data_IF_241978106292
#
_entry.id   IF_241978106292
#
_cell.length_a   1.000
_cell.length_b   1.000
_cell.length_c   1.000
_cell.angle_alpha   90.00
_cell.angle_beta   90.00
_cell.angle_gamma   90.00
#
_symmetry.space_group_name_H-M   'P 1'
#
loop_
_entity.id
_entity.type
_entity.pdbx_description
1 polymer ?
#
# COMPACT_ATOMS: atom_id res chain seq x y z
N UNK A 1 0.84 0.86 -29.61
CA UNK A 1 -0.05 -0.09 -29.73
C UNK A 1 -0.37 -0.30 -28.49
N UNK A 2 -1.95 -0.66 -28.25
CA UNK A 2 -2.30 -0.22 -27.23
C UNK A 2 -1.86 -1.74 -26.31
N UNK A 3 -0.95 -2.11 -25.08
CA UNK A 3 -1.28 -3.29 -24.20
C UNK A 3 -2.89 -3.80 -23.96
N UNK A 4 -3.24 -5.35 -24.32
CA UNK A 4 -4.45 -5.65 -23.98
C UNK A 4 -4.27 -5.87 -22.44
N UNK A 5 -5.23 -6.15 -22.09
CA UNK A 5 -5.70 -5.77 -20.25
C UNK A 5 -4.90 -7.71 -20.13
N UNK A 6 -5.29 -8.30 -21.12
CA UNK A 6 -5.52 -9.96 -20.66
C UNK A 6 -3.55 -9.90 -20.76
N UNK A 7 -2.84 -9.60 -21.45
CA UNK A 7 -1.19 -9.51 -20.93
C UNK A 7 -0.98 -8.93 -20.05
N UNK A 8 -1.45 -7.40 -19.45
CA UNK A 8 -1.06 -6.68 -18.33
C UNK A 8 -1.42 -7.87 -17.21
N UNK A 9 -1.91 -8.42 -16.97
CA UNK A 9 -2.76 -9.31 -16.15
C UNK A 9 -1.84 -10.99 -16.03
N UNK A 10 -1.14 -11.11 -17.46
CA UNK A 10 -0.14 -11.79 -17.41
C UNK A 10 1.20 -11.76 -16.83
N UNK A 11 1.48 -10.40 -16.96
CA UNK A 11 3.10 -9.73 -16.55
C UNK A 11 2.84 -9.50 -15.38
N UNK A 12 1.59 -9.09 -14.63
CA UNK A 12 1.60 -8.15 -13.40
C UNK A 12 1.84 -9.64 -12.60
N UNK A 13 0.66 -10.14 -12.73
CA UNK A 13 0.60 -11.38 -12.11
C UNK A 13 2.01 -12.74 -12.14
N UNK A 14 2.92 -12.81 -12.96
CA UNK A 14 3.98 -13.68 -13.22
C UNK A 14 4.76 -12.88 -12.13
N UNK A 15 5.35 -11.78 -12.22
CA UNK A 15 6.10 -10.83 -11.21
C UNK A 15 5.19 -11.35 -10.05
N UNK A 16 4.27 -10.60 -9.49
CA UNK A 16 3.74 -10.75 -8.45
C UNK A 16 3.85 -12.19 -7.54
N UNK A 17 3.85 -13.47 -8.40
CA UNK A 17 4.02 -14.92 -7.83
C UNK A 17 5.36 -15.17 -7.42
N UNK A 18 6.60 -14.31 -8.76
CA UNK A 18 8.32 -14.23 -8.36
C UNK A 18 8.47 -13.33 -6.98
N UNK A 19 7.57 -12.10 -7.03
CA UNK A 19 8.07 -11.50 -6.09
C UNK A 19 8.41 -12.08 -4.47
N UNK A 20 6.52 -12.99 -4.82
CA UNK A 20 5.96 -13.46 -3.40
C UNK A 20 7.05 -14.55 -2.73
N UNK A 21 7.27 -15.28 -4.01
CA UNK A 21 8.38 -16.35 -3.69
C UNK A 21 9.44 -15.96 -2.81
N UNK A 22 10.24 -15.23 -3.57
CA UNK A 22 11.22 -14.51 -3.39
C UNK A 22 11.01 -13.88 -1.81
N UNK A 23 9.95 -13.15 -1.32
CA UNK A 23 9.30 -12.33 0.31
C UNK A 23 9.48 -14.09 0.97
N UNK A 24 8.64 -15.36 0.65
CA UNK A 24 8.51 -15.80 1.45
C UNK A 24 9.99 -16.65 1.98
N UNK A 25 10.85 -16.38 1.01
CA UNK A 25 12.37 -16.74 0.90
C UNK A 25 13.06 -15.60 2.05
N UNK A 26 13.23 -14.66 1.79
CA UNK A 26 13.23 -13.94 2.43
C UNK A 26 12.91 -13.67 4.25
N UNK A 27 11.83 -13.88 4.20
CA UNK A 27 11.07 -14.14 5.72
C UNK A 27 11.28 -15.49 6.24
N UNK A 28 11.85 -16.57 5.51
CA UNK A 28 12.21 -17.79 6.10
C UNK A 28 13.54 -17.63 6.70
N UNK A 29 14.78 -16.96 5.77
CA UNK A 29 15.73 -16.34 6.01
C UNK A 29 15.91 -15.69 7.75
N UNK A 30 14.89 -14.27 7.45
CA UNK A 30 14.76 -13.35 9.03
C UNK A 30 14.60 -14.46 9.74
N UNK A 31 13.48 -15.16 9.91
CA UNK A 31 13.32 -16.10 11.29
C UNK A 31 14.82 -17.23 11.50
N UNK A 32 15.72 -17.72 10.65
CA UNK A 32 16.93 -18.59 10.79
C UNK A 32 17.53 -17.04 11.60
N UNK A 33 17.99 -16.50 10.99
CA UNK A 33 18.92 -15.75 11.33
C UNK A 33 18.57 -14.32 12.90
N UNK A 34 17.55 -14.59 13.36
CA UNK A 34 16.53 -13.93 14.51
C UNK A 34 17.69 -13.82 15.18
N UNK A 35 18.12 -15.18 15.88
CA UNK A 35 19.41 -14.73 16.94
C UNK A 35 20.87 -13.81 17.12
N UNK A 36 21.08 -13.49 15.73
CA UNK A 36 21.82 -12.14 15.35
C UNK A 36 21.48 -11.05 15.87
N UNK A 37 19.63 -10.34 15.95
CA UNK A 37 19.21 -9.46 16.06
C UNK A 37 18.79 -9.19 17.13
N UNK A 38 18.68 -7.58 17.58
CA UNK A 38 18.19 -7.35 18.89
C UNK A 38 16.69 -7.51 18.99
N UNK A 39 15.83 -8.24 19.47
CA UNK A 39 14.69 -8.62 19.36
C UNK A 39 13.86 -7.71 19.07
N UNK A 40 13.18 -6.67 19.25
CA UNK A 40 13.05 -5.18 19.19
C UNK A 40 13.62 -5.18 17.39
N UNK A 41 13.84 -5.01 16.95
CA UNK A 41 14.82 -5.01 15.85
C UNK A 41 14.24 -6.02 14.55
N UNK A 42 14.25 -7.39 14.86
CA UNK A 42 13.62 -8.01 14.96
C UNK A 42 12.24 -8.05 14.55
N UNK A 43 11.32 -7.64 15.66
CA UNK A 43 10.21 -7.71 15.43
C UNK A 43 9.77 -6.41 14.03
N UNK A 44 10.31 -5.22 14.24
CA UNK A 44 10.48 -4.66 12.82
C UNK A 44 10.57 -5.06 11.51
N UNK A 45 11.46 -5.43 11.43
CA UNK A 45 12.20 -6.28 10.36
C UNK A 45 11.11 -7.74 9.72
N UNK A 46 10.56 -8.59 10.54
CA UNK A 46 9.05 -9.46 10.23
C UNK A 46 8.14 -8.59 10.27
N UNK A 47 7.59 -7.32 11.00
CA UNK A 47 6.25 -6.89 10.44
C UNK A 47 6.74 -5.94 8.99
N UNK A 48 7.86 -5.22 8.58
CA UNK A 48 8.15 -5.06 7.42
C UNK A 48 7.46 -5.90 6.51
N UNK A 49 8.74 -6.82 6.85
CA UNK A 49 8.91 -8.26 5.76
C UNK A 49 7.15 -8.80 5.10
N UNK A 50 6.40 -8.65 6.20
CA UNK A 50 5.19 -9.00 6.22
C UNK A 50 4.29 -8.05 5.45
N UNK A 51 4.20 -6.45 5.75
CA UNK A 51 3.48 -5.86 5.34
C UNK A 51 3.96 -5.39 3.45
N UNK A 52 5.03 -5.89 2.95
CA UNK A 52 5.80 -5.63 1.85
C UNK A 52 5.22 -6.75 0.88
N UNK A 53 5.33 -8.26 1.71
CA UNK A 53 4.69 -9.20 0.57
C UNK A 53 3.25 -9.23 0.69
N UNK A 54 2.29 -8.63 1.41
CA UNK A 54 0.75 -8.65 1.50
C UNK A 54 1.04 -7.31 0.27
N UNK A 55 1.71 -6.10 0.51
CA UNK A 55 1.20 -5.21 -0.35
C UNK A 55 1.78 -5.63 -1.79
N UNK A 56 2.83 -6.37 -2.10
CA UNK A 56 3.34 -7.07 -3.49
C UNK A 56 2.49 -7.89 -3.83
N UNK A 57 1.88 -8.63 -3.08
CA UNK A 57 0.69 -9.53 -4.02
C UNK A 57 -0.82 -9.00 -4.17
N UNK A 58 -0.99 -7.94 -3.29
CA UNK A 58 -1.67 -7.42 -3.52
C UNK A 58 -2.12 -5.95 -4.48
N UNK A 59 -0.98 -5.69 -4.99
CA UNK A 59 -1.32 -4.70 -5.99
C UNK A 59 -0.62 -5.44 -7.25
N UNK A 60 -0.18 -6.39 -7.02
CA UNK A 60 0.58 -7.71 -8.76
C UNK A 60 -0.54 -8.43 -9.07
N UNK A 61 -0.86 -8.84 -8.31
CA UNK A 61 -2.02 -10.38 -8.58
C UNK A 61 -3.42 -9.92 -8.35
N UNK A 62 -4.07 -9.31 -7.42
CA UNK A 62 -5.47 -9.38 -6.37
C UNK A 62 -6.17 -7.89 -7.26
N UNK A 63 -5.26 -6.47 -7.25
CA UNK A 63 -6.07 -5.26 -7.70
C UNK A 63 -5.33 -5.22 -9.17
N UNK A 64 -4.28 -4.74 -9.13
CA UNK A 64 -3.77 -4.32 -10.44
C UNK A 64 -4.24 -3.21 -10.80
N UNK A 65 -4.01 -1.85 -10.69
CA UNK A 65 -4.51 -1.10 -11.09
C UNK A 65 -4.06 0.07 -11.55
N UNK A 66 -4.86 0.78 -12.48
CA UNK A 66 -5.00 1.52 -13.33
C UNK A 66 -5.26 2.98 -13.42
N UNK A 67 -4.63 3.70 -13.05
CA UNK A 67 -4.14 4.82 -12.56
C UNK A 67 -4.66 6.29 -13.49
N UNK A 68 -5.64 7.24 -13.89
CA UNK A 68 -5.45 8.12 -14.89
C UNK A 68 -5.73 9.50 -14.08
N UNK A 69 -3.78 9.89 -13.97
CA UNK A 69 -3.92 11.36 -13.09
C UNK A 69 -4.96 12.07 -13.51
N UNK A 70 -5.04 12.33 -14.62
CA UNK A 70 -5.72 13.55 -15.22
C UNK A 70 -7.54 13.21 -15.48
N UNK A 71 -7.72 12.31 -14.90
CA UNK A 71 -9.53 11.86 -14.01
C UNK A 71 -9.45 11.87 -12.75
N UNK A 72 -8.12 12.18 -12.21
CA UNK A 72 -8.41 11.66 -10.68
C UNK A 72 -8.72 10.57 -10.09
N UNK A 73 -8.59 9.45 -10.88
CA UNK A 73 -9.86 8.19 -11.01
C UNK A 73 -8.78 6.82 -11.81
N UNK A 74 -9.64 5.81 -11.44
CA UNK A 74 -9.03 4.39 -12.05
C UNK A 74 -9.77 3.44 -12.60
N UNK A 75 -9.50 2.36 -13.07
CA UNK A 75 -10.14 1.01 -12.88
C UNK A 75 -8.73 0.01 -12.28
N UNK A 76 -9.51 -1.37 -12.33
CA UNK A 76 -8.64 -2.62 -11.65
C UNK A 76 -9.03 -3.39 -12.26
N UNK A 77 -7.80 -4.55 -12.97
CA UNK A 77 -7.86 -6.00 -13.83
C UNK A 77 -7.62 -7.25 -12.93
N UNK A 78 -7.27 -6.85 -11.60
CA UNK A 78 -6.63 -8.11 -10.72
C UNK A 78 -7.55 -9.00 -10.48
N UNK A 79 -7.34 -10.37 -9.94
CA UNK A 79 -8.17 -11.08 -9.31
C UNK A 79 -9.36 -10.85 -9.14
N UNK A 80 -9.20 -10.22 -7.67
CA UNK A 80 -10.77 -9.50 -7.08
C UNK A 80 -11.19 -8.41 -7.57
N UNK A 81 -10.85 -7.92 -8.90
CA UNK A 81 -11.41 -6.67 -9.51
C UNK A 81 -12.47 -7.29 -10.75
N UNK A 82 -12.46 -8.32 -11.35
CA UNK A 82 -12.39 -9.37 -12.40
C UNK A 82 -13.93 -9.71 -12.13
N UNK A 83 -14.83 -9.35 -10.80
CA UNK A 83 -15.81 -9.85 -10.18
C UNK A 83 -16.49 -9.07 -9.41
N UNK A 84 -15.82 -7.39 -9.70
CA UNK A 84 -16.88 -6.78 -8.53
C UNK A 84 -16.60 -7.46 -7.00
N UNK A 85 -16.06 -7.92 -6.48
CA UNK A 85 -16.01 -8.76 -4.74
C UNK A 85 -15.81 -7.95 -3.96
N UNK A 86 -14.88 -6.88 -4.24
CA UNK A 86 -14.57 -5.21 -3.54
C UNK A 86 -14.54 -4.41 -4.86
N UNK A 87 -15.27 -2.94 -4.27
CA UNK A 87 -15.15 -1.66 -4.79
C UNK A 87 -13.78 -1.30 -5.23
N UNK A 88 -13.09 -0.58 -6.25
CA UNK A 88 -12.28 0.13 -6.32
C UNK A 88 -11.47 0.82 -5.19
N UNK A 89 -12.34 1.45 -4.71
CA UNK A 89 -12.00 2.39 -3.57
C UNK A 89 -11.47 1.61 -2.27
N UNK A 90 -12.30 0.53 -2.13
CA UNK A 90 -11.62 -0.38 -1.36
C UNK A 90 -10.15 -1.00 -1.42
N UNK A 91 -10.11 -1.42 -2.48
CA UNK A 91 -8.74 -2.06 -2.83
C UNK A 91 -7.90 -0.35 -2.76
N UNK A 92 -7.87 0.67 -3.61
CA UNK A 92 -7.17 1.56 -3.09
C UNK A 92 -6.95 1.83 -1.86
N UNK A 93 -7.54 2.38 -1.09
CA UNK A 93 -7.54 2.20 0.31
C UNK A 93 -7.15 1.28 0.75
N UNK A 94 -7.03 0.10 0.89
CA UNK A 94 -5.84 -0.81 1.32
C UNK A 94 -4.52 -0.70 0.97
N UNK A 95 -4.31 -0.40 -0.50
CA UNK A 95 -2.62 -0.47 -1.17
C UNK A 95 -2.45 0.91 -0.25
N UNK A 96 -2.91 1.79 -0.26
CA UNK A 96 -2.21 3.27 0.35
C UNK A 96 -2.05 2.90 2.44
N UNK A 97 -3.04 2.20 2.81
CA UNK A 97 -3.01 1.92 4.21
C UNK A 97 -1.57 1.30 4.03
N UNK A 98 -1.30 0.17 3.34
CA UNK A 98 -0.18 -0.89 3.61
C UNK A 98 0.99 0.29 3.08
N UNK A 99 1.00 0.85 1.55
CA UNK A 99 1.97 1.73 1.62
C UNK A 99 2.70 2.36 2.53
N UNK A 100 1.59 3.26 3.14
CA UNK A 100 1.80 3.92 4.55
C UNK A 100 2.04 3.70 5.48
N UNK A 101 1.58 2.46 5.86
CA UNK A 101 2.59 1.39 7.15
C UNK A 101 4.17 1.06 6.98
N UNK A 102 4.17 0.76 5.28
CA UNK A 102 5.46 0.24 4.88
C UNK A 102 6.30 1.22 5.26
N UNK A 103 5.87 2.38 4.94
CA UNK A 103 6.91 3.77 4.63
C UNK A 103 6.86 4.02 6.28
N UNK A 104 6.36 4.11 7.23
CA UNK A 104 6.54 4.62 8.43
C UNK A 104 7.35 2.98 9.33
N UNK A 105 7.27 1.94 9.16
CA UNK A 105 7.27 1.29 9.71
C UNK A 105 9.60 1.10 8.92
N UNK A 106 9.30 1.65 7.74
CA UNK A 106 10.93 1.82 7.27
C UNK A 106 11.89 3.00 7.89
N UNK A 107 11.05 3.99 8.29
CA UNK A 107 11.54 5.45 9.03
C UNK A 107 11.66 5.00 10.43
N UNK A 108 10.79 3.97 10.79
CA UNK A 108 11.52 3.79 12.63
C UNK A 108 12.12 2.77 12.50
N UNK A 109 12.65 2.09 11.70
CA UNK A 109 13.67 1.23 10.98
C UNK A 109 14.78 2.11 11.12
N UNK A 110 15.22 3.11 10.21
CA UNK A 110 16.22 4.16 10.10
C UNK A 110 16.58 4.67 11.28
N UNK A 111 15.48 5.28 12.21
CA UNK A 111 15.33 6.00 13.41
C UNK A 111 15.84 4.86 14.34
N UNK A 112 15.62 3.89 14.74
CA UNK A 112 16.26 3.06 15.68
C UNK A 112 17.36 2.65 15.18
N UNK A 113 17.89 2.22 13.79
CA UNK A 113 19.51 2.18 13.25
C UNK A 113 20.35 3.54 13.87
N UNK A 114 20.15 4.46 13.61
CA UNK A 114 20.60 5.87 13.56
C UNK A 114 20.59 5.79 15.09
N UNK A 115 19.72 5.37 16.09
CA UNK A 115 20.40 5.99 17.42
C UNK A 115 20.57 4.58 17.82
N UNK A 116 21.14 3.38 17.15
CA UNK A 116 22.31 2.05 17.79
C UNK A 116 23.38 2.49 17.34
N UNK A 117 23.62 3.58 16.44
CA UNK A 117 24.99 3.96 15.85
C UNK A 117 25.31 5.39 17.17
N UNK A 118 24.64 6.09 17.01
CA UNK A 118 25.14 7.09 18.15
C UNK A 118 25.70 6.58 19.33
N UNK A 119 26.48 7.13 19.59
CA UNK A 119 27.67 6.90 20.98
C UNK A 119 26.53 7.52 22.45
N UNK A 120 26.97 6.60 23.34
CA UNK A 120 26.48 6.83 24.39
C UNK A 120 26.01 8.51 25.25
N UNK A 121 27.11 8.76 25.17
CA UNK A 121 27.13 10.49 25.18
C UNK A 121 27.04 11.74 24.24
N UNK A 122 26.12 11.05 23.41
CA UNK A 122 25.71 11.85 22.04
C UNK A 122 24.19 12.69 22.70
N UNK A 123 24.09 13.68 22.47
CA UNK A 123 22.98 14.99 23.12
C UNK A 123 21.83 14.26 21.92
N UNK A 124 21.99 13.56 21.19
CA UNK A 124 21.05 13.49 20.17
C UNK A 124 20.16 11.85 20.31
N UNK A 125 21.00 11.12 21.51
CA UNK A 125 20.56 9.34 21.62
C UNK A 125 19.51 9.55 22.59
N UNK A 126 18.49 9.79 22.03
CA UNK A 126 16.96 9.27 22.82
C UNK A 126 17.37 8.17 23.51
N UNK A 127 16.94 8.36 24.73
CA UNK A 127 16.42 6.55 25.94
C UNK A 127 15.16 6.46 26.38
N UNK A 128 14.65 5.47 26.69
CA UNK A 128 13.53 5.03 27.32
C UNK A 128 12.11 5.81 26.66
N UNK A 129 10.87 6.76 27.55
CA UNK A 129 10.21 6.95 26.98
C UNK A 129 10.39 8.20 25.69
N UNK A 130 11.04 9.15 25.55
CA UNK A 130 11.28 10.02 24.21
C UNK A 130 11.49 9.03 23.19
N UNK A 131 12.08 7.95 23.42
CA UNK A 131 12.22 7.11 21.59
C UNK A 131 11.22 6.47 21.35
N UNK A 132 10.16 6.31 22.25
CA UNK A 132 9.28 5.36 22.19
C UNK A 132 8.08 6.52 21.56
N UNK A 133 8.16 7.99 22.20
CA UNK A 133 7.26 9.14 22.18
C UNK A 133 7.23 9.30 20.45
N UNK A 134 9.02 9.51 20.07
CA UNK A 134 8.71 9.86 18.54
C UNK A 134 8.66 8.72 17.90
N UNK A 135 8.65 7.91 18.08
CA UNK A 135 8.33 6.24 17.03
C UNK A 135 6.59 6.36 17.30
N UNK A 136 6.00 6.31 18.21
CA UNK A 136 4.66 6.86 18.37
C UNK A 136 4.08 8.22 17.38
N UNK A 137 4.53 9.25 17.37
CA UNK A 137 3.91 10.46 16.78
C UNK A 137 4.26 10.13 15.64
N UNK A 138 5.28 9.04 15.22
CA UNK A 138 5.58 9.18 13.83
C UNK A 138 4.54 8.39 13.16
N UNK A 139 4.67 7.16 13.81
CA UNK A 139 3.34 6.13 12.95
C UNK A 139 1.94 6.73 13.00
N UNK A 140 1.88 7.69 13.92
CA UNK A 140 0.26 8.18 14.36
C UNK A 140 -0.20 9.26 13.51
N UNK A 141 1.02 10.12 12.98
CA UNK A 141 0.93 10.99 11.94
C UNK A 141 1.32 10.76 10.67
N UNK A 142 2.09 9.87 10.45
CA UNK A 142 2.28 8.93 9.29
C UNK A 142 0.41 8.33 8.94
N UNK A 143 0.10 7.39 9.74
CA UNK A 143 -1.41 6.93 9.46
C UNK A 143 -2.77 7.83 9.57
N UNK A 144 -2.29 9.28 9.87
CA UNK A 144 -3.32 9.68 9.98
C UNK A 144 -4.17 10.14 8.84
N UNK A 145 -3.55 10.51 7.46
CA UNK A 145 -4.01 10.47 6.35
C UNK A 145 -4.57 9.48 5.70
N UNK A 146 -3.92 8.06 5.39
CA UNK A 146 -4.64 7.28 4.82
C UNK A 146 -6.32 6.96 5.68
N UNK A 147 -5.99 6.64 7.03
CA UNK A 147 -7.63 6.87 7.82
C UNK A 147 -8.08 7.67 7.32
N UNK A 148 -8.13 9.00 7.61
CA UNK A 148 -8.88 9.55 6.53
C UNK A 148 -9.29 9.61 5.41
N UNK A 149 -9.10 9.81 4.95
CA UNK A 149 -8.99 8.95 2.90
C UNK A 149 -9.79 7.83 3.13
N UNK A 150 -9.57 6.87 4.10
CA UNK A 150 -10.28 5.16 4.10
C UNK A 150 -11.80 5.36 4.34
N UNK A 151 -11.94 6.22 6.00
CA UNK A 151 -13.14 6.49 5.85
C UNK A 151 -14.16 7.45 4.71
N UNK A 152 -13.41 8.56 4.21
CA UNK A 152 -14.30 8.98 3.03
C UNK A 152 -14.87 8.63 2.49
N UNK A 153 -14.05 7.47 2.05
CA UNK A 153 -13.35 6.83 0.28
C UNK A 153 -14.71 5.90 0.71
N UNK A 154 -14.77 4.94 1.86
CA UNK A 154 -16.07 3.94 2.69
C UNK A 154 -17.23 4.50 2.85
N UNK A 155 -17.30 5.80 2.92
CA UNK A 155 -18.61 6.80 3.67
C UNK A 155 -19.38 7.31 1.98
N UNK A 156 -18.70 7.44 0.82
CA UNK A 156 -19.28 7.29 -0.31
C UNK A 156 -19.82 6.86 -0.71
N UNK A 157 -21.30 7.28 -1.39
CA UNK A 157 -22.01 6.94 -1.59
C UNK A 157 -21.71 6.41 -3.34
N UNK A 158 -22.33 5.39 -3.85
CA UNK A 158 -22.16 4.51 -5.32
C UNK A 158 -22.56 5.12 -6.43
N UNK A 159 -23.40 6.26 -5.95
CA UNK A 159 -24.04 6.61 -7.14
C UNK A 159 -23.47 7.88 -7.65
N UNK A 160 -22.60 8.44 -7.03
CA UNK A 160 -21.80 9.83 -7.34
C UNK A 160 -21.05 9.31 -8.69
N UNK A 161 -19.86 8.13 -8.44
CA UNK A 161 -18.47 8.04 -9.54
C UNK A 161 -19.10 7.46 -10.47
N UNK A 162 -20.10 7.11 -10.55
CA UNK A 162 -20.83 6.87 -13.10
C UNK A 162 -20.94 8.64 -13.37
N UNK A 163 -21.58 9.43 -12.14
CA UNK A 163 -22.68 10.74 -12.68
C UNK A 163 -20.56 11.23 -13.02
N UNK A 164 -20.12 11.68 -12.16
CA UNK A 164 -18.72 11.92 -12.43
C UNK A 164 -17.61 11.33 -13.65
N UNK A 165 -17.64 9.84 -13.40
CA UNK A 165 -17.12 9.60 -14.71
C UNK A 165 -17.73 9.95 -16.52
N UNK A 166 -19.28 9.87 -16.41
CA UNK A 166 -19.79 10.37 -17.40
C UNK A 166 -19.34 11.89 -18.09
N UNK A 167 -19.03 12.30 -16.68
CA UNK A 167 -18.67 13.97 -16.86
C UNK A 167 -17.21 14.16 -17.43
N UNK A 168 -16.02 13.64 -16.80
CA UNK A 168 -14.68 13.62 -16.68
C UNK A 168 -14.93 12.95 -17.94
N UNK A 169 -15.22 12.11 -18.16
CA UNK A 169 -14.91 11.33 -19.40
C UNK A 169 -15.61 10.54 -20.50
N UNK A 170 -16.54 11.33 -21.12
CA UNK A 170 -17.82 10.47 -21.54
C UNK A 170 -17.36 9.46 -22.79
N UNK A 171 -16.09 9.18 -23.16
CA UNK A 171 -15.25 8.56 -24.40
C UNK A 171 -14.92 7.17 -23.29
N UNK A 172 -14.54 7.17 -22.29
CA UNK A 172 -14.75 6.31 -21.13
C UNK A 172 -15.50 4.74 -21.42
N UNK A 173 -14.62 3.83 -21.99
CA UNK A 173 -15.23 2.44 -22.15
C UNK A 173 -15.66 2.01 -20.59
N UNK A 174 -15.59 1.92 -19.88
CA UNK A 174 -14.95 1.70 -18.14
C UNK A 174 -16.37 0.93 -17.59
N UNK A 175 -17.64 2.03 -18.34
CA UNK A 175 -19.41 1.58 -17.00
C UNK A 175 -19.46 0.33 -18.11
N UNK A 176 -19.37 0.52 -19.99
CA UNK A 176 -19.31 0.02 -21.12
C UNK A 176 -19.42 -1.42 -21.16
N UNK A 177 -17.72 -1.51 -20.67
CA UNK A 177 -16.83 -2.68 -20.18
C UNK A 177 -17.44 -3.76 -18.84
N UNK A 178 -18.38 -2.70 -18.15
CA UNK A 178 -18.19 -3.38 -16.57
C UNK A 178 -17.08 -3.34 -15.81
N UNK A 179 -16.14 -2.65 -16.08
CA UNK A 179 -14.98 -2.43 -15.03
C UNK A 179 -14.72 -2.12 -13.83
N UNK A 180 -14.18 -2.52 -13.01
CA UNK A 180 -14.16 -1.93 -11.24
C UNK A 180 -13.54 -0.54 -11.33
N UNK A 181 -14.04 0.56 -11.24
CA UNK A 181 -13.44 1.70 -11.22
C UNK A 181 -14.17 2.33 -10.01
N UNK A 182 -13.02 3.84 -9.83
CA UNK A 182 -13.66 4.80 -8.82
C UNK A 182 -12.63 5.94 -9.85
N UNK A 183 -13.42 7.22 -9.43
CA UNK A 183 -13.47 8.50 -9.69
C UNK A 183 -13.51 9.44 -8.89
N UNK A 184 -12.65 10.30 -8.35
CA UNK A 184 -13.28 11.26 -7.50
C UNK A 184 -13.34 13.00 -8.14
N UNK A 185 -14.09 13.67 -7.51
CA UNK A 185 -14.04 15.09 -7.63
C UNK A 185 -13.00 15.75 -7.52
N UNK A 186 -11.91 16.48 -8.49
CA UNK A 186 -11.46 17.73 -8.17
C UNK A 186 -11.56 18.77 -7.08
N UNK A 187 -12.88 18.89 -6.69
CA UNK A 187 -12.91 19.94 -5.68
C UNK A 187 -13.57 19.21 -3.99
N UNK A 188 -13.09 17.65 -4.11
CA UNK A 188 -12.81 17.32 -3.12
C UNK A 188 -11.57 16.48 -2.18
#
# INVERSE_FOLDING_TARGET
>A
RIISDDLLVIICSTIGFVSLAINIGCFFLLVKVHEIYGRRFLIILITLQVLLTIENFHFTVLYIPFMYITLSGGYCIGLMCGRHLLPFQLHEAFSIFLLVNISGMFMVLLFYRHQSVLNASSALKLRGFASHAIVFLLLTGINALPIAYSIRNIMASAEKPERLLRKQCPQCDWIEKRRNFGVMSAQD
#
